data_IF_952123050272
#
_entry.id   IF_952123050272
#
_cell.length_a   1.000
_cell.length_b   1.000
_cell.length_c   1.000
_cell.angle_alpha   90.00
_cell.angle_beta   90.00
_cell.angle_gamma   90.00
#
_symmetry.space_group_name_H-M   'P 1'
#
loop_
_entity.id
_entity.type
_entity.pdbx_description
1 polymer ?
#
# COMPACT_ATOMS: atom_id res chain seq x y z
N UNK A 1 -53.07 -23.66 19.89
CA UNK A 1 -51.78 -23.18 19.41
C UNK A 1 -50.54 -23.95 19.86
N UNK A 2 -50.54 -25.18 19.14
CA UNK A 2 -49.49 -26.02 20.05
C UNK A 2 -48.21 -25.83 19.51
N UNK A 3 -46.72 -25.46 19.95
CA UNK A 3 -45.65 -25.40 19.42
C UNK A 3 -45.07 -26.78 20.01
N UNK A 4 -44.34 -27.46 19.03
CA UNK A 4 -43.86 -28.55 19.68
C UNK A 4 -42.06 -28.20 19.36
N UNK A 5 -41.50 -28.29 20.05
CA UNK A 5 -40.12 -28.13 20.46
C UNK A 5 -39.54 -29.99 19.86
N UNK A 6 -38.42 -29.26 19.15
CA UNK A 6 -37.48 -30.43 18.78
C UNK A 6 -36.71 -30.58 20.01
N UNK A 7 -36.30 -31.81 20.38
CA UNK A 7 -35.12 -32.03 21.40
C UNK A 7 -34.09 -32.44 20.91
N UNK A 8 -32.92 -31.99 20.79
CA UNK A 8 -31.29 -31.81 20.83
C UNK A 8 -30.53 -33.10 21.27
N UNK A 9 -30.52 -34.06 20.52
CA UNK A 9 -29.88 -35.81 20.82
C UNK A 9 -28.16 -35.15 21.26
N UNK A 10 -27.53 -35.15 22.33
CA UNK A 10 -26.25 -34.91 22.94
C UNK A 10 -25.82 -36.15 22.92
N UNK A 11 -25.10 -36.39 21.59
CA UNK A 11 -24.27 -37.07 21.56
C UNK A 11 -23.13 -37.73 22.10
N UNK A 12 -22.85 -38.01 22.81
CA UNK A 12 -21.77 -38.71 24.06
C UNK A 12 -20.68 -39.56 23.15
N UNK A 13 -19.23 -38.32 22.35
CA UNK A 13 -17.49 -38.39 22.36
C UNK A 13 -17.03 -39.79 23.07
N UNK A 14 -17.07 -40.75 22.99
CA UNK A 14 -15.92 -41.66 23.27
C UNK A 14 -14.85 -40.69 23.35
N UNK A 15 -13.95 -40.36 24.69
CA UNK A 15 -12.87 -40.01 24.45
C UNK A 15 -11.76 -41.06 24.52
N UNK A 16 -10.85 -41.74 23.25
CA UNK A 16 -9.81 -42.78 22.94
C UNK A 16 -8.61 -41.69 23.41
N UNK A 17 -7.90 -42.43 24.67
CA UNK A 17 -7.12 -42.28 25.33
C UNK A 17 -5.89 -42.18 24.29
N UNK A 18 -5.41 -41.29 23.47
CA UNK A 18 -4.14 -41.43 22.48
C UNK A 18 -2.76 -41.19 23.43
N UNK A 19 -1.80 -41.65 23.18
CA UNK A 19 -0.70 -41.66 23.63
C UNK A 19 -0.18 -39.97 23.82
N UNK A 20 0.23 -39.58 24.53
CA UNK A 20 0.93 -37.89 24.56
C UNK A 20 2.11 -37.84 23.47
N UNK A 21 3.01 -39.06 23.26
CA UNK A 21 4.03 -39.34 22.45
C UNK A 21 3.49 -39.05 20.98
N UNK A 22 2.36 -39.90 20.98
CA UNK A 22 2.04 -39.93 19.83
C UNK A 22 1.61 -38.50 19.14
N UNK A 23 0.62 -38.25 20.08
CA UNK A 23 0.42 -36.48 19.69
C UNK A 23 0.81 -35.69 19.24
N UNK A 24 3.03 -35.27 19.73
CA UNK A 24 3.37 -34.62 19.69
C UNK A 24 4.00 -34.74 17.94
N UNK A 25 4.27 -35.96 17.56
CA UNK A 25 4.46 -36.43 16.54
C UNK A 25 4.17 -36.10 15.75
N UNK A 26 2.96 -36.15 15.29
CA UNK A 26 1.98 -36.04 14.59
C UNK A 26 1.82 -34.15 14.57
N UNK A 27 1.59 -33.47 15.45
CA UNK A 27 1.74 -32.67 15.34
C UNK A 27 2.77 -31.61 14.61
N UNK A 28 4.37 -31.71 14.83
CA UNK A 28 5.27 -31.59 14.29
C UNK A 28 5.41 -31.52 12.71
N UNK A 29 5.06 -32.92 12.94
CA UNK A 29 4.96 -33.53 10.76
C UNK A 29 3.83 -32.13 10.38
N UNK A 30 2.53 -32.23 11.07
CA UNK A 30 1.72 -31.25 10.30
C UNK A 30 1.64 -29.61 10.15
N UNK A 31 2.45 -29.24 11.25
CA UNK A 31 2.95 -27.76 11.36
C UNK A 31 4.24 -27.61 10.60
N UNK A 32 5.05 -28.55 10.39
CA UNK A 32 6.03 -28.61 9.36
C UNK A 32 5.72 -28.46 7.90
N UNK A 33 4.69 -29.06 7.73
CA UNK A 33 4.02 -29.11 6.08
C UNK A 33 3.37 -28.04 5.91
N UNK A 34 2.66 -27.35 7.07
CA UNK A 34 1.45 -26.36 7.00
C UNK A 34 2.72 -24.90 6.66
N UNK A 35 3.47 -24.43 7.19
CA UNK A 35 4.85 -23.37 7.43
C UNK A 35 5.46 -23.68 6.09
N UNK A 36 5.32 -25.07 5.48
CA UNK A 36 6.16 -25.37 4.09
C UNK A 36 5.26 -24.54 2.96
N UNK A 37 3.99 -25.17 3.20
CA UNK A 37 2.80 -24.96 1.68
C UNK A 37 2.92 -23.37 2.06
N UNK A 38 2.59 -22.56 3.22
CA UNK A 38 2.57 -21.04 3.21
C UNK A 38 3.46 -20.29 2.88
N UNK A 39 4.73 -20.55 2.80
CA UNK A 39 5.36 -20.07 2.46
C UNK A 39 5.67 -20.61 0.77
N UNK A 40 5.31 -21.54 0.44
CA UNK A 40 4.94 -21.82 -1.26
C UNK A 40 4.20 -21.10 -1.91
N UNK A 41 2.87 -21.05 -1.65
CA UNK A 41 1.57 -20.65 -1.75
C UNK A 41 2.07 -18.72 -1.88
N UNK A 42 2.89 -18.38 -0.92
CA UNK A 42 3.39 -16.88 -1.08
C UNK A 42 4.41 -16.63 -2.13
N UNK A 43 5.41 -17.65 -2.53
CA UNK A 43 6.23 -17.74 -3.75
C UNK A 43 5.57 -17.94 -4.94
N UNK A 44 4.80 -18.52 -5.05
CA UNK A 44 3.90 -19.13 -6.45
C UNK A 44 2.89 -17.93 -6.66
N UNK A 45 2.78 -17.28 -6.53
CA UNK A 45 1.73 -15.87 -6.58
C UNK A 45 2.40 -14.87 -6.74
N UNK A 46 4.11 -15.40 -7.67
CA UNK A 46 4.55 -14.12 -8.23
C UNK A 46 3.87 -13.27 -9.68
N UNK A 47 3.17 -12.69 -9.99
CA UNK A 47 3.42 -11.79 -11.06
C UNK A 47 4.60 -11.46 -10.99
N UNK A 48 5.20 -11.61 -12.06
CA UNK A 48 6.99 -11.26 -12.67
C UNK A 48 7.03 -9.63 -12.01
N UNK A 49 7.39 -9.73 -10.95
CA UNK A 49 7.95 -8.41 -10.42
C UNK A 49 9.40 -8.32 -11.17
N UNK A 50 9.32 -6.66 -11.57
CA UNK A 50 10.87 -6.92 -12.46
C UNK A 50 11.75 -7.11 -11.36
N UNK A 51 12.53 -7.92 -12.08
CA UNK A 51 13.99 -8.64 -11.06
C UNK A 51 14.98 -7.30 -12.05
N UNK A 52 15.66 -6.67 -10.81
CA UNK A 52 16.23 -5.30 -10.92
C UNK A 52 16.91 -4.64 -9.13
N UNK A 53 17.52 -4.29 -9.28
CA UNK A 53 18.01 -3.37 -8.18
C UNK A 53 17.04 -2.16 -7.75
N UNK A 54 16.55 -2.30 -6.30
CA UNK A 54 15.63 -1.92 -5.53
C UNK A 54 16.15 -0.33 -5.98
N UNK A 55 15.24 0.53 -5.96
CA UNK A 55 15.55 2.22 -6.31
C UNK A 55 14.41 2.82 -5.16
N UNK A 56 15.18 4.29 -4.97
CA UNK A 56 13.60 5.02 -4.15
C UNK A 56 13.49 5.85 -5.33
N UNK A 57 11.81 6.18 -5.26
CA UNK A 57 11.32 7.27 -6.01
C UNK A 57 11.34 8.49 -4.90
N UNK A 58 12.06 9.57 -5.55
CA UNK A 58 11.04 10.67 -5.18
C UNK A 58 11.10 12.34 -5.57
N UNK A 59 10.25 13.43 -5.08
CA UNK A 59 9.35 14.54 -5.59
C UNK A 59 8.76 14.94 -5.20
N UNK A 60 8.33 16.02 -5.88
CA UNK A 60 7.16 17.08 -5.23
C UNK A 60 5.95 17.14 -5.48
N UNK A 61 4.69 16.80 -5.09
CA UNK A 61 3.70 17.80 -5.57
C UNK A 61 3.11 18.85 -5.27
N UNK A 62 2.80 19.77 -5.80
CA UNK A 62 2.31 21.53 -5.98
C UNK A 62 1.00 21.40 -6.38
N UNK A 63 0.00 22.15 -5.88
CA UNK A 63 -1.04 22.78 -5.91
C UNK A 63 -0.68 24.44 -5.78
N UNK A 64 -1.69 24.93 -6.44
CA UNK A 64 -2.16 26.29 -6.93
C UNK A 64 -3.33 26.99 -6.87
N UNK A 65 -3.27 27.76 -5.88
CA UNK A 65 -4.58 28.54 -5.21
C UNK A 65 -5.75 27.72 -4.72
N UNK A 66 -5.52 26.43 -4.40
CA UNK A 66 -6.87 25.70 -3.80
C UNK A 66 -5.99 24.92 -2.33
N UNK A 67 -5.64 25.60 -1.56
CA UNK A 67 -5.09 25.06 -0.51
C UNK A 67 -5.53 26.23 0.62
N UNK A 68 -5.11 26.00 1.73
CA UNK A 68 -5.20 26.24 3.34
C UNK A 68 -4.37 25.92 3.95
N UNK A 69 -3.74 26.62 4.94
CA UNK A 69 -3.21 26.14 6.10
C UNK A 69 -4.05 24.83 7.15
N UNK A 70 -3.32 23.74 7.03
CA UNK A 70 -3.63 22.63 7.77
C UNK A 70 -3.89 23.12 9.48
N UNK A 71 -4.75 22.58 10.13
CA UNK A 71 -5.02 22.35 11.47
C UNK A 71 -3.56 21.24 12.36
N UNK A 72 -3.33 22.14 13.59
CA UNK A 72 -2.67 21.17 14.51
C UNK A 72 -0.93 20.83 13.78
N UNK A 73 -0.58 21.82 12.99
CA UNK A 73 0.73 21.85 12.47
C UNK A 73 1.38 20.84 11.22
N UNK A 74 -0.24 20.03 10.41
CA UNK A 74 -0.01 19.83 9.62
C UNK A 74 0.47 20.54 8.28
N UNK A 75 0.85 21.31 8.49
CA UNK A 75 1.25 22.11 7.24
C UNK A 75 0.31 23.21 6.51
N UNK A 76 0.23 23.03 5.23
CA UNK A 76 -0.75 23.22 4.72
C UNK A 76 -1.49 21.88 3.55
N UNK A 77 -2.79 22.22 3.29
CA UNK A 77 -3.88 21.20 2.71
C UNK A 77 -4.20 21.25 1.67
N UNK A 78 -4.71 20.90 0.96
CA UNK A 78 -5.38 21.08 -0.47
C UNK A 78 -6.59 20.93 -0.15
N UNK A 79 -7.55 22.08 -0.69
CA UNK A 79 -9.21 22.51 -0.53
C UNK A 79 -9.49 21.74 -2.07
N UNK A 80 -11.41 21.87 -1.92
CA UNK A 80 -11.90 21.31 -2.99
C UNK A 80 -11.56 19.93 -3.95
N UNK A 81 -11.25 19.98 -5.13
CA UNK A 81 -11.07 18.84 -5.50
C UNK A 81 -9.35 18.86 -5.90
N UNK A 82 -8.55 19.02 -4.89
CA UNK A 82 -7.57 18.34 -4.12
C UNK A 82 -7.32 18.39 -2.59
N UNK A 83 -8.68 18.46 -1.86
CA UNK A 83 -8.70 18.02 -0.69
C UNK A 83 -8.59 16.25 0.03
N UNK A 84 -7.81 15.59 -0.94
CA UNK A 84 -7.10 14.39 -0.55
C UNK A 84 -5.58 14.53 -0.44
N UNK A 85 -4.98 15.51 -0.69
CA UNK A 85 -3.69 16.26 -0.94
C UNK A 85 -3.24 16.67 0.60
N UNK A 86 -2.83 15.97 1.63
CA UNK A 86 -2.47 16.35 2.67
C UNK A 86 -1.13 15.50 2.94
N UNK A 87 -0.45 16.05 4.33
CA UNK A 87 0.75 14.48 4.66
C UNK A 87 -0.34 13.26 4.94
N UNK A 88 0.05 11.96 4.72
CA UNK A 88 0.05 11.04 5.05
C UNK A 88 -0.32 10.61 3.65
N UNK A 89 -1.30 11.16 2.81
CA UNK A 89 -1.76 10.34 1.28
C UNK A 89 -0.34 9.66 0.68
N UNK A 90 -1.54 8.25 0.76
CA UNK A 90 -0.73 7.17 -0.26
C UNK A 90 0.15 8.00 -1.39
N UNK A 91 1.29 7.33 -1.49
CA UNK A 91 2.29 6.62 -2.99
C UNK A 91 2.17 6.09 -3.77
N UNK A 92 1.50 5.14 -4.76
CA UNK A 92 1.45 3.82 -5.18
C UNK A 92 2.01 3.78 -6.08
N UNK A 93 3.44 3.25 -6.27
CA UNK A 93 4.18 2.62 -7.64
C UNK A 93 3.93 1.52 -8.08
N UNK A 94 3.46 1.23 -9.11
CA UNK A 94 2.89 -0.11 -9.80
C UNK A 94 3.21 -0.36 -11.07
N UNK A 95 3.21 -1.34 -12.11
CA UNK A 95 4.06 -1.61 -13.12
C UNK A 95 2.60 -1.07 -14.05
N UNK A 96 2.61 -1.42 -15.62
CA UNK A 96 1.97 -0.90 -16.35
C UNK A 96 0.30 -1.51 -16.15
N UNK A 97 0.64 -3.29 -15.73
CA UNK A 97 -0.63 -3.59 -15.38
C UNK A 97 -1.44 -3.49 -14.28
N UNK A 98 -0.64 -2.81 -13.23
CA UNK A 98 -1.45 -2.13 -12.22
C UNK A 98 -1.47 -2.42 -10.82
N UNK A 99 -0.27 -3.97 -11.25
CA UNK A 99 0.22 -4.75 -9.80
C UNK A 99 1.06 -3.67 -8.95
N UNK A 100 0.95 -3.62 -7.68
CA UNK A 100 1.31 -2.61 -7.17
C UNK A 100 3.04 -2.73 -6.68
N UNK A 101 4.08 -2.30 -6.86
CA UNK A 101 5.40 -2.58 -6.69
C UNK A 101 6.03 -2.28 -4.94
N UNK A 102 5.59 -1.03 -4.68
CA UNK A 102 5.89 -0.10 -3.63
C UNK A 102 4.99 0.72 -3.05
N UNK A 103 5.23 1.26 -2.30
CA UNK A 103 4.43 2.36 -1.68
C UNK A 103 4.78 3.33 -0.50
N UNK A 104 4.71 4.38 -0.34
CA UNK A 104 4.88 5.37 0.25
C UNK A 104 3.86 6.52 0.46
N UNK A 105 4.04 7.86 0.88
CA UNK A 105 3.26 8.76 0.97
C UNK A 105 4.05 9.86 0.84
N UNK A 106 3.08 11.24 1.02
CA UNK A 106 3.37 12.61 1.08
C UNK A 106 3.83 13.07 2.13
N UNK A 107 4.90 13.83 2.83
CA UNK A 107 5.50 14.01 3.87
C UNK A 107 4.09 15.47 3.63
N UNK A 108 4.35 16.36 5.02
CA UNK A 108 3.20 17.50 5.17
C UNK A 108 3.93 18.37 4.21
N UNK A 109 2.59 19.27 4.49
CA UNK A 109 2.84 20.47 3.31
C UNK A 109 3.06 21.22 3.27
N UNK A 110 4.06 21.92 2.42
CA UNK A 110 5.31 23.37 3.06
C UNK A 110 4.59 24.36 1.58
N UNK A 111 3.83 25.39 2.76
CA UNK A 111 3.69 26.96 1.53
C UNK A 111 4.46 27.31 1.05
N UNK A 112 4.04 27.62 -0.29
CA UNK A 112 5.30 28.56 -1.20
C UNK A 112 6.44 28.04 -1.19
N UNK A 113 6.52 27.03 -1.39
CA UNK A 113 7.81 26.48 -1.19
C UNK A 113 8.98 26.34 -2.43
N UNK A 114 7.27 26.33 -3.68
CA UNK A 114 7.61 26.32 -4.98
C UNK A 114 7.34 27.79 -5.74
N UNK A 115 6.13 28.05 -5.59
CA UNK A 115 5.67 29.46 -5.63
C UNK A 115 5.26 30.22 -4.66
N UNK A 116 4.96 31.31 -4.67
CA UNK A 116 4.13 32.16 -3.29
C UNK A 116 2.65 31.52 -3.99
N UNK A 117 1.85 31.88 -3.10
CA UNK A 117 0.48 31.00 -2.93
C UNK A 117 0.26 29.39 -3.68
N UNK A 118 1.17 28.84 -3.32
CA UNK A 118 1.13 27.46 -3.44
C UNK A 118 1.24 26.77 -2.35
N UNK A 119 1.41 25.33 -2.20
CA UNK A 119 1.09 24.19 -1.22
C UNK A 119 2.01 23.07 -1.87
N UNK A 120 2.98 22.58 -1.24
CA UNK A 120 3.75 21.46 -1.78
C UNK A 120 4.34 20.77 -1.07
N UNK A 121 4.05 19.27 -1.42
CA UNK A 121 3.97 17.84 -0.36
C UNK A 121 5.35 16.82 -1.35
N UNK A 122 6.29 16.98 -0.43
CA UNK A 122 7.25 15.82 -0.68
C UNK A 122 6.88 14.87 -0.83
N UNK A 123 7.14 13.83 -1.52
CA UNK A 123 7.42 12.36 -1.71
C UNK A 123 8.29 11.52 -1.81
N UNK A 124 8.28 10.61 -1.19
CA UNK A 124 9.07 9.10 -1.14
C UNK A 124 8.39 8.22 -0.93
N UNK A 125 8.86 6.78 -1.88
CA UNK A 125 8.25 5.30 -2.11
C UNK A 125 10.24 4.80 -2.19
N UNK A 126 10.55 3.88 -1.24
CA UNK A 126 11.21 3.26 -1.21
C UNK A 126 11.26 1.60 -1.70
N UNK A 127 12.03 1.11 -1.83
CA UNK A 127 12.37 -0.23 -2.26
C UNK A 127 11.31 -0.38 -3.36
N UNK A 128 11.52 0.34 -4.42
CA UNK A 128 10.80 0.23 -6.04
C UNK A 128 11.82 -1.13 -6.62
N UNK A 129 10.97 -1.88 -7.11
CA UNK A 129 11.99 -2.90 -7.80
C UNK A 129 12.19 -2.24 -8.65
N UNK A 130 13.88 -2.40 -9.75
CA UNK A 130 13.53 -2.20 -10.55
C UNK A 130 14.03 -3.42 -11.43
N UNK A 131 14.22 -2.80 -12.88
CA UNK A 131 14.05 -3.76 -14.01
C UNK A 131 13.00 -3.36 -15.13
N UNK A 132 12.00 -2.72 -14.62
CA UNK A 132 10.77 -2.12 -15.58
C UNK A 132 11.45 -0.61 -16.01
N UNK A 133 11.43 -0.83 -17.49
CA UNK A 133 11.34 0.53 -17.99
C UNK A 133 10.62 2.40 -17.57
N UNK A 134 9.30 1.80 -17.49
CA UNK A 134 8.23 2.56 -17.51
C UNK A 134 7.35 1.97 -15.85
N UNK A 135 7.04 3.13 -15.10
CA UNK A 135 6.00 2.61 -13.71
C UNK A 135 5.29 3.65 -13.72
N UNK A 136 4.08 3.17 -13.34
CA UNK A 136 2.64 3.74 -13.09
C UNK A 136 2.52 4.69 -11.60
N UNK A 137 2.72 6.07 -11.14
CA UNK A 137 2.51 6.43 -9.62
C UNK A 137 1.56 7.11 -9.92
N UNK A 138 0.90 6.76 -8.55
CA UNK A 138 -0.41 7.05 -8.29
C UNK A 138 -0.81 7.83 -6.71
N UNK A 139 -1.15 9.13 -6.76
CA UNK A 139 -1.38 10.09 -5.45
C UNK A 139 -2.86 9.60 -4.94
N UNK A 140 -2.81 8.94 -3.75
CA UNK A 140 -4.12 8.58 -3.01
C UNK A 140 -4.91 7.94 -4.60
N UNK A 141 -6.37 8.45 -4.49
CA UNK A 141 -7.12 7.43 -5.80
C UNK A 141 -7.23 8.48 -6.73
N UNK A 142 -6.27 9.26 -7.31
CA UNK A 142 -6.11 9.82 -8.59
C UNK A 142 -4.95 9.11 -9.38
N UNK A 143 -5.70 9.50 -11.01
CA UNK A 143 -4.83 8.91 -11.92
C UNK A 143 -4.02 8.53 -12.32
N UNK A 144 -3.47 7.20 -12.12
CA UNK A 144 -1.81 7.64 -12.01
C UNK A 144 -1.04 7.91 -13.27
N UNK A 145 -0.03 8.65 -13.48
CA UNK A 145 0.83 9.02 -14.34
C UNK A 145 2.08 8.10 -14.35
N UNK A 146 2.31 7.52 -16.39
CA UNK A 146 3.25 6.75 -16.02
C UNK A 146 4.61 7.84 -16.39
N UNK A 147 5.41 7.24 -15.80
CA UNK A 147 7.11 7.97 -16.04
C UNK A 147 8.15 7.10 -16.68
N UNK A 148 9.27 6.86 -16.76
CA UNK A 148 10.34 6.81 -16.94
C UNK A 148 10.89 6.07 -15.85
N UNK A 149 11.77 5.25 -15.69
CA UNK A 149 12.61 5.02 -14.69
C UNK A 149 13.79 6.09 -14.16
N UNK A 150 14.20 6.59 -15.17
CA UNK A 150 15.37 8.06 -15.11
C UNK A 150 14.78 8.96 -14.85
N UNK A 151 13.47 9.45 -15.05
CA UNK A 151 12.65 10.44 -14.64
C UNK A 151 11.82 10.39 -12.90
N UNK A 152 11.78 8.79 -12.23
CA UNK A 152 11.59 8.44 -11.28
C UNK A 152 12.87 8.70 -9.97
N UNK A 153 14.20 8.64 -11.05
CA UNK A 153 15.10 8.50 -10.07
C UNK A 153 15.49 10.34 -9.74
N UNK A 154 15.43 10.55 -10.77
CA UNK A 154 15.53 12.32 -11.19
C UNK A 154 14.83 12.93 -10.08
N UNK A 155 13.58 12.59 -9.75
CA UNK A 155 12.74 13.23 -8.64
C UNK A 155 11.68 13.56 -9.74
N UNK A 156 10.20 13.01 -9.07
CA UNK A 156 8.76 13.40 -9.92
C UNK A 156 8.20 14.89 -9.70
N UNK A 157 8.08 15.56 -10.40
CA UNK A 157 7.39 16.48 -10.27
C UNK A 157 6.27 16.73 -10.75
N UNK A 158 5.16 17.23 -10.00
CA UNK A 158 3.37 17.05 -10.47
C UNK A 158 3.15 18.17 -9.84
N UNK A 159 2.11 18.74 -10.74
CA UNK A 159 1.61 20.16 -10.69
C UNK A 159 0.15 19.94 -10.85
N UNK A 160 -0.58 20.93 -9.93
CA UNK A 160 -1.86 21.07 -10.19
C UNK A 160 -2.47 22.66 -9.65
N UNK A 161 -3.99 22.57 -10.15
CA UNK A 161 -4.17 24.08 -10.64
C UNK A 161 -4.03 25.09 -11.51
N UNK A 162 -4.53 26.01 -11.08
CA UNK A 162 -3.83 27.15 -12.25
C UNK A 162 -2.66 28.05 -11.42
N UNK A 163 -1.22 28.48 -12.05
CA UNK A 163 -0.53 29.42 -12.08
C UNK A 163 -1.16 30.40 -12.31
N UNK A 164 -1.65 31.50 -11.93
CA UNK A 164 -2.09 33.07 -11.89
C UNK A 164 -1.08 33.30 -11.90
#
# INVERSE_FOLDING_TARGET
MSQTTPAIATQASALRRVHPVLAAVVGAVVGAAITGAVWWATSAGGADVPSGPAFRVSGKVTVFGSWVNGQDGEGCVGTEDFADLRGGTPVTVSDLDGHKLAQGALADGVQGEVVADSCTWALSVRGVPGGATQYRVQIGDRDPVIKVREQLEAGVKLSYGQQQ
#
